data_IF_364867216434
#
_entry.id   IF_364867216434
#
_cell.length_a   1.000
_cell.length_b   1.000
_cell.length_c   1.000
_cell.angle_alpha   90.00
_cell.angle_beta   90.00
_cell.angle_gamma   90.00
#
_symmetry.space_group_name_H-M   'P 1'
#
loop_
_entity.id
_entity.type
_entity.pdbx_description
1 polymer ?
#
# COMPACT_ATOMS: atom_id res chain seq x y z
N UNK A 1 -48.60 13.23 36.38
CA UNK A 1 -48.18 12.27 36.00
C UNK A 1 -47.22 12.77 35.12
N UNK A 2 -46.27 12.98 35.19
CA UNK A 2 -44.66 13.30 34.03
C UNK A 2 -44.35 12.32 33.36
N UNK A 3 -43.96 12.16 32.20
CA UNK A 3 -43.00 11.43 31.13
C UNK A 3 -42.56 12.24 30.17
N UNK A 4 -41.38 12.34 30.36
CA UNK A 4 -40.72 13.29 29.43
C UNK A 4 -40.55 12.78 27.82
N UNK A 5 -41.05 13.42 26.84
CA UNK A 5 -40.72 13.01 25.28
C UNK A 5 -38.96 12.95 24.85
N UNK A 6 -38.51 11.86 24.72
CA UNK A 6 -37.44 11.48 24.42
C UNK A 6 -37.48 10.86 23.03
N UNK A 7 -36.74 12.33 22.20
CA UNK A 7 -36.87 12.29 20.77
C UNK A 7 -35.62 11.59 20.16
N UNK A 8 -35.68 10.79 19.84
CA UNK A 8 -35.08 9.76 19.05
C UNK A 8 -34.93 10.23 17.95
N UNK A 9 -33.17 10.46 17.78
CA UNK A 9 -33.45 10.89 16.16
C UNK A 9 -32.80 9.15 15.61
N UNK A 10 -33.71 8.38 15.17
CA UNK A 10 -33.10 7.19 14.62
C UNK A 10 -33.11 7.28 13.36
N UNK A 11 -31.36 7.69 13.04
CA UNK A 11 -31.41 6.80 11.40
C UNK A 11 -31.05 5.33 11.96
N UNK A 12 -32.27 4.92 11.48
CA UNK A 12 -32.70 3.63 11.26
C UNK A 12 -32.68 3.59 9.70
N UNK A 13 -31.93 3.40 8.87
CA UNK A 13 -32.25 2.75 7.71
C UNK A 13 -32.64 1.28 7.46
N UNK A 14 -33.84 0.52 7.43
CA UNK A 14 -34.24 -0.21 7.88
C UNK A 14 -33.73 -1.75 7.62
N UNK A 15 -33.42 -2.72 8.04
CA UNK A 15 -32.73 -4.25 7.44
C UNK A 15 -33.19 -4.41 6.31
N UNK A 16 -33.92 -4.22 5.44
CA UNK A 16 -34.28 -4.53 4.27
C UNK A 16 -34.11 -3.67 2.98
N UNK A 17 -33.27 -2.51 3.25
CA UNK A 17 -32.81 -2.12 1.84
C UNK A 17 -31.16 -2.40 1.21
N UNK A 18 -30.73 -2.20 0.11
CA UNK A 18 -29.30 -2.35 -0.08
C UNK A 18 -28.74 -1.67 0.79
N UNK A 19 -27.64 -2.08 1.73
CA UNK A 19 -27.14 -1.12 2.61
C UNK A 19 -25.80 -0.12 1.63
N UNK A 20 -25.34 0.97 1.59
CA UNK A 20 -24.80 1.52 0.69
C UNK A 20 -23.70 1.99 1.89
N UNK A 21 -22.39 0.84 1.07
CA UNK A 21 -21.13 1.08 1.78
C UNK A 21 -20.28 2.31 1.06
N UNK A 22 -20.23 2.88 2.07
CA UNK A 22 -19.30 4.41 1.60
C UNK A 22 -17.70 3.89 1.39
N UNK A 23 -17.17 3.77 0.44
CA UNK A 23 -15.81 3.74 0.32
C UNK A 23 -15.02 4.80 0.73
N UNK A 24 -15.31 5.88 0.31
CA UNK A 24 -14.80 7.66 0.60
C UNK A 24 -14.39 7.54 2.06
N UNK A 25 -15.24 7.35 2.91
CA UNK A 25 -15.41 7.12 4.72
C UNK A 25 -14.18 6.35 5.03
N UNK A 26 -13.44 5.52 4.06
CA UNK A 26 -12.36 4.63 4.11
C UNK A 26 -11.32 5.41 4.86
N UNK A 27 -10.15 5.35 5.99
CA UNK A 27 -9.11 5.85 5.97
C UNK A 27 -8.18 4.91 6.39
N UNK A 28 -6.48 4.70 5.96
CA UNK A 28 -5.71 4.32 6.52
C UNK A 28 -5.94 3.78 7.68
N UNK A 29 -5.53 2.74 8.06
CA UNK A 29 -4.88 2.81 9.80
C UNK A 29 -3.77 2.93 10.53
N UNK A 30 -2.66 3.06 9.27
CA UNK A 30 -1.30 3.36 9.54
C UNK A 30 -0.75 4.35 8.88
N UNK A 31 0.49 4.67 9.17
CA UNK A 31 1.08 6.06 8.72
C UNK A 31 1.94 6.25 7.07
N UNK A 32 1.09 6.40 6.32
CA UNK A 32 1.37 5.78 4.89
C UNK A 32 2.91 6.81 4.31
N UNK A 33 3.84 6.74 5.42
CA UNK A 33 4.89 7.46 5.10
C UNK A 33 6.16 6.46 3.85
N UNK A 34 6.13 7.79 2.86
CA UNK A 34 6.80 6.87 2.30
C UNK A 34 8.36 6.08 2.32
N UNK A 35 9.01 5.15 1.24
CA UNK A 35 9.98 4.32 1.92
C UNK A 35 11.17 4.87 1.18
N UNK A 36 12.31 5.71 1.55
CA UNK A 36 13.50 6.10 0.82
C UNK A 36 14.40 5.15 0.80
N UNK A 37 15.34 4.80 -0.56
CA UNK A 37 16.21 3.84 0.02
C UNK A 37 17.74 4.38 -1.38
N UNK A 38 18.81 4.21 -1.22
CA UNK A 38 19.56 4.36 -1.88
C UNK A 38 20.14 3.19 -2.99
N UNK A 39 20.29 3.85 -4.50
CA UNK A 39 20.62 2.86 -5.15
C UNK A 39 21.58 4.01 -5.85
N UNK A 40 22.40 3.00 -6.64
CA UNK A 40 24.32 3.22 -7.69
C UNK A 40 23.93 3.35 -8.85
N UNK A 41 23.93 4.53 -9.38
CA UNK A 41 24.61 4.36 -11.25
C UNK A 41 26.19 4.28 -10.94
N UNK A 42 26.47 4.39 -12.05
CA UNK A 42 27.90 4.81 -12.94
C UNK A 42 28.42 6.25 -12.82
N UNK A 43 27.11 6.93 -12.95
CA UNK A 43 27.50 8.39 -12.49
C UNK A 43 26.84 8.82 -11.50
N UNK A 44 25.93 8.42 -10.64
CA UNK A 44 26.07 8.76 -9.61
C UNK A 44 25.56 7.90 -8.46
N UNK A 45 26.36 7.80 -7.29
CA UNK A 45 26.97 6.64 -6.43
C UNK A 45 25.64 6.12 -5.72
N UNK A 46 25.36 7.68 -5.20
CA UNK A 46 24.46 7.66 -3.48
C UNK A 46 22.93 8.43 -4.18
N UNK A 47 22.32 8.30 -5.70
CA UNK A 47 21.13 8.58 -5.70
C UNK A 47 20.55 8.15 -4.31
N UNK A 48 19.59 9.16 -4.15
CA UNK A 48 17.92 8.62 -3.49
C UNK A 48 16.66 8.37 -4.09
N UNK A 49 15.73 7.42 -4.02
CA UNK A 49 14.99 7.45 -4.48
C UNK A 49 13.95 7.19 -3.17
N UNK A 50 12.32 7.10 -4.02
CA UNK A 50 11.20 7.32 -2.48
C UNK A 50 10.27 6.29 -3.70
N UNK A 51 10.31 5.58 -2.84
CA UNK A 51 8.52 4.61 -2.96
C UNK A 51 7.37 5.38 -2.14
N UNK A 52 6.14 5.39 -2.70
CA UNK A 52 5.42 5.52 -1.85
C UNK A 52 4.65 3.83 -0.56
N UNK A 53 3.95 4.25 0.25
CA UNK A 53 3.48 3.43 1.41
C UNK A 53 2.63 1.91 0.01
N UNK A 54 2.61 1.05 0.13
CA UNK A 54 2.14 0.03 -0.67
C UNK A 54 0.42 -0.03 -0.50
N UNK A 55 0.05 0.52 0.59
CA UNK A 55 -1.54 0.64 0.91
C UNK A 55 -1.84 2.00 0.47
N UNK A 56 -0.84 2.74 0.02
CA UNK A 56 -1.41 4.19 -1.02
C UNK A 56 -1.19 3.45 -2.53
N UNK A 57 -0.81 2.77 -3.28
CA UNK A 57 -0.68 1.97 -4.42
C UNK A 57 -2.48 2.18 -5.04
N UNK A 58 -2.30 2.30 -6.49
CA UNK A 58 -3.29 1.79 -6.95
C UNK A 58 -3.61 0.28 -7.18
N UNK A 59 -4.28 -0.34 -6.58
CA UNK A 59 -4.36 -1.43 -6.36
C UNK A 59 -4.61 -2.62 -8.03
N UNK A 60 -4.82 -2.03 -8.75
CA UNK A 60 -5.02 -2.17 -10.25
C UNK A 60 -4.35 -2.61 -10.93
N UNK A 61 -3.25 -1.40 -10.86
CA UNK A 61 -1.58 -1.53 -11.78
C UNK A 61 -0.66 -2.98 -11.05
N UNK A 62 -1.06 -2.93 -9.75
CA UNK A 62 -0.69 -4.45 -8.89
C UNK A 62 -0.98 -5.51 -9.25
N UNK A 63 -2.23 -5.45 -9.48
CA UNK A 63 -3.57 -6.73 -10.23
C UNK A 63 -2.95 -7.17 -11.41
N UNK A 64 -2.40 -6.31 -12.48
CA UNK A 64 -2.09 -6.55 -13.61
C UNK A 64 -0.28 -6.84 -13.70
N UNK A 65 0.04 -6.21 -12.73
CA UNK A 65 1.95 -6.81 -12.85
C UNK A 65 1.91 -8.19 -12.47
N UNK A 66 0.65 -8.25 -11.13
CA UNK A 66 0.90 -10.14 -10.76
C UNK A 66 0.96 -10.91 -12.11
N UNK A 67 0.24 -10.96 -12.66
CA UNK A 67 -0.16 -11.58 -13.96
C UNK A 67 1.04 -12.39 -14.58
N UNK A 68 2.42 -11.61 -14.14
CA UNK A 68 3.07 -11.55 -14.73
C UNK A 68 4.16 -12.87 -13.82
N UNK A 69 3.87 -13.12 -12.73
CA UNK A 69 4.67 -13.71 -11.68
C UNK A 69 5.17 -13.04 -10.72
N UNK A 70 6.24 -13.27 -9.83
CA UNK A 70 6.43 -12.98 -8.61
C UNK A 70 7.60 -11.92 -9.12
N UNK A 71 8.37 -12.18 -10.02
CA UNK A 71 9.27 -10.68 -10.71
C UNK A 71 8.97 -9.69 -11.20
N UNK A 72 7.65 -10.02 -11.75
CA UNK A 72 6.76 -8.90 -12.32
C UNK A 72 6.06 -8.32 -11.30
N UNK A 73 5.29 -8.98 -10.64
CA UNK A 73 4.76 -8.87 -9.03
C UNK A 73 5.54 -7.34 -8.38
N UNK A 74 6.48 -7.54 -8.12
CA UNK A 74 7.62 -6.73 -7.53
C UNK A 74 8.38 -6.12 -8.60
N UNK A 75 8.39 -5.74 -9.70
CA UNK A 75 8.80 -5.14 -10.70
C UNK A 75 7.76 -3.86 -10.76
N UNK A 76 6.65 -4.28 -10.84
CA UNK A 76 5.10 -3.85 -11.23
C UNK A 76 5.38 -2.77 -9.87
N UNK A 77 5.16 -3.18 -8.57
CA UNK A 77 5.35 -2.31 -7.45
C UNK A 77 6.06 -1.29 -7.28
N UNK A 78 7.59 -1.31 -7.46
CA UNK A 78 8.23 -0.76 -7.73
C UNK A 78 7.55 0.38 -8.93
N UNK A 79 7.45 0.13 -9.96
CA UNK A 79 6.69 1.12 -11.23
C UNK A 79 5.91 1.96 -10.54
N UNK A 80 4.74 1.35 -9.62
CA UNK A 80 3.75 2.20 -9.29
C UNK A 80 3.82 3.02 -7.71
N UNK A 81 4.63 2.37 -7.31
CA UNK A 81 5.69 3.40 -6.33
C UNK A 81 6.22 4.75 -6.29
N UNK A 82 6.62 4.59 -7.60
CA UNK A 82 7.44 5.61 -8.10
C UNK A 82 7.15 6.51 -8.66
N UNK A 83 7.71 7.83 -8.96
CA UNK A 83 7.21 8.90 -9.66
C UNK A 83 8.15 8.42 -11.07
N UNK A 84 7.48 9.01 -12.08
CA UNK A 84 8.01 8.50 -13.80
C UNK A 84 9.82 8.79 -13.66
N UNK A 85 9.88 9.65 -13.38
CA UNK A 85 11.44 10.72 -13.32
C UNK A 85 12.32 9.59 -12.42
N UNK A 86 11.62 9.25 -11.52
CA UNK A 86 12.52 8.18 -10.42
C UNK A 86 12.49 6.85 -11.13
N UNK A 87 11.78 6.42 -11.34
CA UNK A 87 11.22 4.92 -12.26
C UNK A 87 12.13 4.80 -13.35
N UNK A 88 11.98 5.70 -14.30
CA UNK A 88 13.38 6.21 -15.39
C UNK A 88 14.30 5.71 -15.08
N UNK A 89 15.44 6.69 -14.04
CA UNK A 89 16.54 6.95 -13.55
C UNK A 89 16.74 5.06 -12.91
N UNK A 90 16.21 4.28 -12.11
CA UNK A 90 16.03 3.47 -11.26
C UNK A 90 16.62 2.47 -12.36
N UNK A 91 15.52 2.19 -13.61
CA UNK A 91 15.51 1.81 -14.36
C UNK A 91 17.08 1.28 -15.62
N UNK A 92 17.84 2.78 -15.89
CA UNK A 92 18.25 3.00 -16.43
C UNK A 92 20.19 2.10 -15.61
N UNK A 93 19.74 1.62 -14.56
CA UNK A 93 20.86 0.75 -13.95
C UNK A 93 20.59 -0.90 -13.80
N UNK A 94 21.65 -1.25 -14.54
CA UNK A 94 21.78 -2.96 -14.36
C UNK A 94 21.11 -3.73 -12.68
N UNK A 95 20.10 -4.27 -12.48
CA UNK A 95 19.86 -4.54 -11.33
C UNK A 95 19.84 -5.84 -10.97
N UNK A 96 20.63 -6.60 -10.18
CA UNK A 96 20.76 -7.95 -10.11
C UNK A 96 19.79 -8.23 -9.13
N UNK A 97 18.88 -9.36 -9.49
CA UNK A 97 18.03 -10.11 -8.89
C UNK A 97 17.86 -10.49 -7.63
N UNK A 98 19.44 -10.72 -6.94
CA UNK A 98 19.64 -10.38 -5.14
C UNK A 98 19.23 -9.24 -4.43
N UNK A 99 19.72 -7.78 -5.26
CA UNK A 99 19.12 -6.59 -5.02
C UNK A 99 17.65 -6.36 -5.36
N UNK A 100 16.77 -6.86 -6.18
CA UNK A 100 15.52 -6.62 -6.32
C UNK A 100 14.78 -7.15 -5.09
N UNK A 101 15.43 -8.33 -4.56
CA UNK A 101 14.47 -9.29 -3.79
C UNK A 101 15.15 -8.22 -2.22
N UNK A 102 15.71 -8.38 -2.25
CA UNK A 102 16.65 -7.37 -0.96
C UNK A 102 15.48 -6.40 -0.64
N UNK A 103 15.37 -5.44 -1.93
CA UNK A 103 14.54 -4.31 -2.28
C UNK A 103 13.28 -4.44 -1.39
N UNK A 104 12.79 -5.52 -2.50
CA UNK A 104 11.07 -5.82 -1.65
C UNK A 104 11.04 -6.27 -0.38
N UNK A 105 11.51 -7.22 0.11
CA UNK A 105 11.63 -7.43 1.19
C UNK A 105 12.03 -6.22 2.46
N UNK A 106 12.88 -5.31 2.17
CA UNK A 106 12.75 -3.76 2.98
C UNK A 106 11.58 -3.16 3.06
N UNK A 107 11.13 -3.34 1.68
CA UNK A 107 10.04 -2.29 1.12
C UNK A 107 8.99 -2.64 2.28
N UNK A 108 8.40 -4.25 1.45
CA UNK A 108 7.43 -4.87 2.33
C UNK A 108 7.74 -4.57 3.75
N UNK A 109 8.53 -4.80 4.64
CA UNK A 109 8.59 -4.55 5.97
C UNK A 109 8.14 -3.14 6.83
N UNK A 110 8.93 -2.16 5.56
CA UNK A 110 8.77 -0.68 5.70
C UNK A 110 6.95 -0.62 5.96
N UNK A 111 6.44 -1.07 5.18
CA UNK A 111 4.80 -1.25 5.23
C UNK A 111 4.07 -1.56 5.94
N UNK A 112 4.70 -2.57 7.22
CA UNK A 112 4.30 -3.48 7.43
C UNK A 112 3.11 -4.76 7.31
N UNK A 113 4.20 -5.02 5.71
CA UNK A 113 3.47 -6.34 4.91
C UNK A 113 4.05 -7.57 5.64
N UNK A 114 5.32 -7.87 6.29
CA UNK A 114 5.85 -8.72 6.40
C UNK A 114 5.24 -10.18 6.82
N UNK A 115 5.46 -10.97 5.91
CA UNK A 115 4.92 -12.28 6.04
C UNK A 115 4.97 -12.98 7.80
N UNK A 116 3.86 -12.72 7.83
CA UNK A 116 3.86 -13.02 9.46
C UNK A 116 2.81 -12.35 10.03
N UNK A 117 2.59 -11.40 10.35
CA UNK A 117 1.54 -10.62 10.90
C UNK A 117 0.06 -10.48 10.45
N UNK A 118 -0.84 -11.65 10.31
CA UNK A 118 -1.91 -11.58 10.44
C UNK A 118 -2.58 -10.51 11.34
N UNK A 119 -3.17 -9.55 11.48
CA UNK A 119 -4.33 -8.74 12.50
C UNK A 119 -5.11 -10.04 13.06
N UNK A 120 -5.17 -10.79 12.84
CA UNK A 120 -6.58 -11.47 13.20
C UNK A 120 -5.81 -12.89 13.90
N UNK A 121 -5.12 -12.40 14.96
CA UNK A 121 -4.83 -13.10 16.88
C UNK A 121 -4.85 -12.18 17.75
N UNK A 122 -6.40 -12.12 18.25
CA UNK A 122 -5.73 -11.40 19.85
C UNK A 122 -7.11 -11.46 19.88
N UNK A 123 -8.11 -12.75 21.07
CA UNK A 123 -9.62 -12.65 21.06
C UNK A 123 -10.09 -14.12 21.36
N UNK A 124 -9.48 -14.98 22.63
CA UNK A 124 -9.92 -15.75 22.87
C UNK A 124 -10.95 -15.11 24.00
#
# INVERSE_FOLDING_TARGET
MTSRTATASKHTTPDDQPYDFNLNAVQAEVDLTPFRFLWATKDNPNRRFTMLHLQDLDVWDLMEAAEGGDISAMVGAFRAAMSEDDWTAFRAAPMPQYKLKALFDAYRRHCGVAEGESPASSGS
#
